data_IF_991005531965
#
_entry.id   IF_991005531965
#
_cell.length_a   1.000
_cell.length_b   1.000
_cell.length_c   1.000
_cell.angle_alpha   90.00
_cell.angle_beta   90.00
_cell.angle_gamma   90.00
#
_symmetry.space_group_name_H-M   'P 1'
#
loop_
_entity.id
_entity.type
_entity.pdbx_description
1 polymer ?
#
# COMPACT_ATOMS: atom_id res chain seq x y z
N UNK A 1 -3.60 -21.28 27.10
CA UNK A 1 -3.69 -20.09 27.10
C UNK A 1 -4.16 -19.65 26.14
N UNK A 2 -5.51 -19.33 25.49
CA UNK A 2 -5.71 -18.65 24.45
C UNK A 2 -5.59 -17.38 24.76
N UNK A 3 -5.56 -16.54 23.34
CA UNK A 3 -5.40 -15.11 23.36
C UNK A 3 -6.84 -14.87 22.31
N UNK A 4 -7.71 -14.34 22.94
CA UNK A 4 -9.09 -13.52 22.06
C UNK A 4 -8.75 -12.01 21.58
N UNK A 5 -8.45 -11.92 20.02
CA UNK A 5 -8.37 -10.39 19.34
C UNK A 5 -9.57 -10.05 19.08
N UNK A 6 -9.85 -8.37 20.15
CA UNK A 6 -10.83 -8.01 20.02
C UNK A 6 -10.28 -6.74 19.55
N UNK A 7 -11.15 -6.48 17.98
CA UNK A 7 -11.03 -5.83 16.79
C UNK A 7 -12.01 -4.07 17.41
N UNK A 8 -11.31 -3.49 17.31
CA UNK A 8 -11.96 -2.29 17.52
C UNK A 8 -12.34 -1.16 16.26
N UNK A 9 -13.76 -1.03 15.62
CA UNK A 9 -14.03 -0.09 14.85
C UNK A 9 -13.92 1.24 15.22
N UNK A 10 -13.37 1.97 14.06
CA UNK A 10 -13.40 3.46 14.03
C UNK A 10 -14.36 4.14 13.31
N UNK A 11 -15.84 4.52 14.64
CA UNK A 11 -16.67 5.53 13.81
C UNK A 11 -16.29 6.87 13.68
N UNK A 12 -16.25 7.05 12.80
CA UNK A 12 -15.85 8.88 12.15
C UNK A 12 -17.57 9.74 12.48
N UNK A 13 -17.64 10.50 13.30
CA UNK A 13 -18.08 11.52 13.31
C UNK A 13 -17.94 12.25 12.56
N UNK A 14 -19.41 12.71 11.76
CA UNK A 14 -20.00 13.75 11.14
C UNK A 14 -19.53 15.08 11.45
N UNK A 15 -19.59 16.04 11.43
CA UNK A 15 -19.55 17.72 11.93
C UNK A 15 -20.17 18.56 11.25
N UNK A 16 -21.60 18.33 11.81
CA UNK A 16 -23.04 19.48 10.96
C UNK A 16 -22.08 21.09 11.32
N UNK A 17 -22.32 21.61 10.15
CA UNK A 17 -22.55 23.37 10.56
C UNK A 17 -23.72 23.73 10.86
N UNK A 18 -23.71 23.84 11.15
CA UNK A 18 -24.96 25.04 12.10
C UNK A 18 -25.52 25.91 11.20
N UNK A 19 -26.49 26.60 10.62
CA UNK A 19 -26.64 28.13 10.19
C UNK A 19 -27.95 28.50 10.40
N UNK A 20 -28.03 29.22 11.51
CA UNK A 20 -29.41 29.45 12.16
C UNK A 20 -29.70 30.54 11.27
N UNK A 21 -31.39 29.86 11.36
CA UNK A 21 -32.56 30.82 10.78
C UNK A 21 -33.03 31.67 11.20
N UNK A 22 -32.66 32.97 11.44
CA UNK A 22 -33.10 34.35 11.83
C UNK A 22 -34.39 34.70 11.07
N UNK A 23 -35.56 34.47 11.54
CA UNK A 23 -36.96 35.37 11.14
C UNK A 23 -37.05 36.98 11.52
N UNK A 24 -36.75 37.90 10.76
CA UNK A 24 -37.38 39.24 11.05
C UNK A 24 -38.44 39.37 10.15
N UNK A 25 -39.92 39.35 11.26
CA UNK A 25 -41.05 40.28 10.70
C UNK A 25 -40.66 41.63 11.11
N UNK A 26 -40.80 42.08 9.60
CA UNK A 26 -40.81 43.59 9.87
C UNK A 26 -42.03 43.95 9.08
N UNK A 27 -42.33 45.07 10.40
CA UNK A 27 -43.46 45.61 10.26
C UNK A 27 -43.75 47.22 8.85
N UNK A 28 -44.72 47.24 8.56
CA UNK A 28 -44.71 47.64 7.43
C UNK A 28 -44.73 49.18 7.75
N UNK A 29 -43.57 49.97 6.84
CA UNK A 29 -43.10 51.29 7.12
C UNK A 29 -44.20 52.10 5.86
N UNK A 30 -45.51 52.79 6.51
CA UNK A 30 -46.16 53.63 5.45
C UNK A 30 -44.91 54.76 4.62
N UNK A 31 -45.13 54.58 3.40
CA UNK A 31 -44.55 55.51 2.46
C UNK A 31 -44.82 57.08 2.75
N UNK A 32 -43.82 57.56 3.64
CA UNK A 32 -43.87 59.42 3.60
C UNK A 32 -43.67 59.94 2.28
N UNK A 33 -43.11 58.89 1.02
CA UNK A 33 -43.30 59.51 -0.52
C UNK A 33 -44.13 60.30 -1.10
N UNK A 34 -44.88 60.23 -0.98
CA UNK A 34 -46.34 60.43 -1.89
C UNK A 34 -46.83 61.85 -1.79
N UNK A 35 -46.52 62.17 -0.47
CA UNK A 35 -46.93 63.95 -0.08
C UNK A 35 -45.83 64.38 -0.31
N UNK A 36 -44.50 64.24 -0.17
CA UNK A 36 -43.07 64.34 -1.06
C UNK A 36 -43.64 64.96 -2.20
N UNK A 37 -43.89 63.79 -2.78
CA UNK A 37 -43.92 63.64 -5.07
C UNK A 37 -44.69 64.69 -5.33
N UNK A 38 -45.71 64.86 -4.25
CA UNK A 38 -46.86 65.96 -4.96
C UNK A 38 -45.76 67.71 -4.35
N UNK A 39 -45.71 68.03 -3.26
CA UNK A 39 -44.86 69.08 -3.16
C UNK A 39 -43.61 69.26 -3.84
N UNK A 40 -42.83 68.00 -4.42
CA UNK A 40 -41.87 68.09 -5.52
C UNK A 40 -42.47 68.96 -7.05
N UNK A 41 -43.75 68.42 -7.30
CA UNK A 41 -44.03 69.05 -8.43
C UNK A 41 -44.81 70.53 -8.66
N UNK A 42 -44.49 71.24 -7.99
CA UNK A 42 -44.97 72.96 -7.75
C UNK A 42 -44.18 73.96 -8.05
N UNK A 43 -42.20 73.16 -7.77
CA UNK A 43 -41.61 74.11 -8.02
C UNK A 43 -41.02 73.93 -9.29
N UNK A 44 -40.98 74.64 -10.09
CA UNK A 44 -41.05 75.48 -11.64
C UNK A 44 -39.72 74.86 -12.60
N UNK A 45 -38.80 73.94 -12.09
CA UNK A 45 -37.38 73.67 -11.72
C UNK A 45 -36.84 72.35 -11.92
N UNK A 46 -37.70 71.18 -11.50
CA UNK A 46 -37.30 69.97 -11.19
C UNK A 46 -37.59 69.30 -12.30
N UNK A 47 -37.91 69.71 -13.86
CA UNK A 47 -37.86 69.50 -15.04
C UNK A 47 -36.52 69.00 -15.90
N UNK A 48 -35.23 69.82 -15.01
CA UNK A 48 -34.28 69.79 -15.55
C UNK A 48 -33.35 68.80 -15.11
N UNK A 49 -33.63 68.83 -13.84
CA UNK A 49 -32.80 67.65 -12.56
C UNK A 49 -32.65 66.40 -12.90
N UNK A 50 -33.44 66.04 -13.52
CA UNK A 50 -34.26 64.24 -13.42
C UNK A 50 -35.52 63.95 -13.92
N UNK A 51 -34.85 63.50 -15.16
CA UNK A 51 -35.92 62.70 -16.26
C UNK A 51 -37.02 61.72 -15.46
N UNK A 52 -36.59 61.09 -14.41
CA UNK A 52 -37.74 60.18 -13.56
C UNK A 52 -38.55 60.58 -13.06
N UNK A 53 -39.26 62.19 -13.19
CA UNK A 53 -40.91 62.49 -12.48
C UNK A 53 -41.36 62.71 -13.94
N UNK A 54 -41.02 62.21 -15.41
CA UNK A 54 -41.73 62.40 -16.21
C UNK A 54 -41.20 61.33 -17.61
N UNK A 55 -41.66 60.17 -17.39
CA UNK A 55 -41.30 58.90 -18.08
C UNK A 55 -41.78 59.51 -19.73
N UNK A 56 -41.05 59.98 -20.28
CA UNK A 56 -41.93 60.30 -21.73
C UNK A 56 -41.30 58.54 -22.22
N UNK A 57 -42.46 57.94 -23.27
CA UNK A 57 -41.80 56.75 -24.00
C UNK A 57 -40.99 57.12 -24.81
N UNK A 58 -39.54 56.94 -24.40
CA UNK A 58 -38.13 57.91 -25.51
C UNK A 58 -38.02 55.72 -25.86
N UNK A 59 -38.79 55.40 -27.11
CA UNK A 59 -38.69 54.19 -27.55
C UNK A 59 -36.88 53.63 -27.86
N UNK A 60 -36.14 53.16 -26.96
CA UNK A 60 -35.07 52.85 -26.65
C UNK A 60 -34.79 51.82 -27.46
N UNK A 61 -35.25 51.39 -28.93
CA UNK A 61 -34.37 51.19 -30.31
C UNK A 61 -34.07 51.68 -31.03
N UNK A 62 -32.82 51.20 -31.15
CA UNK A 62 -31.06 52.28 -31.95
C UNK A 62 -31.59 53.90 -31.40
N UNK A 63 -30.30 53.59 -30.39
CA UNK A 63 -29.22 54.98 -30.39
C UNK A 63 -27.91 54.32 -31.23
N UNK A 64 -27.71 54.81 -32.71
CA UNK A 64 -26.46 54.71 -33.04
C UNK A 64 -26.37 55.97 -32.79
N UNK A 65 -25.13 56.80 -31.93
CA UNK A 65 -23.74 56.88 -32.16
C UNK A 65 -23.00 56.66 -32.80
N UNK A 66 -22.43 57.28 -33.77
CA UNK A 66 -21.82 56.22 -35.24
C UNK A 66 -20.32 55.24 -34.71
N UNK A 67 -19.86 55.21 -33.15
CA UNK A 67 -18.68 54.17 -32.90
C UNK A 67 -19.71 53.23 -31.64
N UNK A 68 -20.65 52.87 -31.63
CA UNK A 68 -21.54 52.59 -30.10
C UNK A 68 -22.47 52.05 -30.40
N UNK A 69 -22.58 50.42 -30.81
CA UNK A 69 -23.50 49.65 -30.71
C UNK A 69 -23.46 48.60 -29.60
N UNK A 70 -25.40 48.72 -29.24
CA UNK A 70 -25.60 47.92 -28.08
C UNK A 70 -26.41 46.52 -28.30
N UNK A 71 -25.78 45.43 -28.48
CA UNK A 71 -26.79 44.15 -28.35
C UNK A 71 -27.70 43.81 -27.21
N UNK A 72 -28.49 44.14 -27.35
CA UNK A 72 -29.48 42.95 -25.95
C UNK A 72 -28.75 41.67 -25.99
N UNK A 73 -28.57 40.80 -25.03
CA UNK A 73 -28.34 39.69 -24.58
C UNK A 73 -29.79 39.21 -24.00
N UNK A 74 -29.91 39.70 -22.90
CA UNK A 74 -31.34 38.86 -21.92
C UNK A 74 -32.01 39.86 -20.94
N UNK A 75 -32.86 39.76 -20.96
CA UNK A 75 -33.62 40.56 -19.53
C UNK A 75 -34.18 39.82 -18.76
N UNK A 76 -33.97 39.59 -17.46
CA UNK A 76 -34.67 38.91 -16.38
C UNK A 76 -34.92 39.79 -14.73
N UNK A 77 -35.63 39.58 -14.33
CA UNK A 77 -36.12 40.08 -13.26
C UNK A 77 -35.26 40.71 -12.15
N UNK A 78 -33.86 39.95 -12.05
CA UNK A 78 -32.80 40.42 -11.37
C UNK A 78 -31.82 41.71 -12.13
N UNK A 79 -32.05 41.95 -13.56
CA UNK A 79 -30.98 42.65 -14.00
C UNK A 79 -31.31 42.54 -15.51
N UNK A 80 -30.82 43.58 -16.13
CA UNK A 80 -30.54 43.29 -18.05
C UNK A 80 -28.75 43.04 -18.35
N UNK A 81 -29.08 42.58 -19.12
CA UNK A 81 -27.56 42.32 -19.53
C UNK A 81 -27.35 42.30 -21.31
N UNK A 82 -26.72 43.82 -22.01
CA UNK A 82 -26.20 43.86 -23.09
C UNK A 82 -24.29 43.66 -23.46
N UNK A 83 -24.39 43.40 -24.84
CA UNK A 83 -23.08 43.09 -25.48
C UNK A 83 -23.16 44.71 -25.61
N UNK A 84 -22.08 45.26 -25.18
CA UNK A 84 -21.54 46.88 -26.18
C UNK A 84 -20.18 46.69 -26.74
N UNK A 85 -20.75 46.96 -28.00
CA UNK A 85 -19.40 46.53 -29.23
C UNK A 85 -19.55 47.96 -29.66
N UNK A 86 -18.04 48.80 -28.99
CA UNK A 86 -17.24 49.89 -29.29
C UNK A 86 -16.90 50.15 -30.95
N UNK A 87 -16.20 48.75 -31.43
CA UNK A 87 -15.58 48.48 -32.43
C UNK A 87 -15.55 47.31 -33.50
N UNK A 88 -16.17 47.46 -34.50
CA UNK A 88 -16.96 45.96 -35.16
C UNK A 88 -14.87 45.19 -35.26
N UNK A 89 -15.48 43.38 -34.42
CA UNK A 89 -13.88 42.93 -34.67
C UNK A 89 -12.96 43.20 -35.97
N UNK A 90 -11.56 43.47 -36.02
CA UNK A 90 -10.82 43.63 -37.14
C UNK A 90 -10.95 42.35 -38.00
N UNK A 91 -11.12 42.20 -39.04
CA UNK A 91 -10.92 41.45 -40.09
C UNK A 91 -9.46 40.30 -40.01
N UNK A 92 -8.72 40.60 -39.34
CA UNK A 92 -7.37 40.04 -39.22
C UNK A 92 -6.70 39.14 -37.85
N UNK A 93 -7.73 39.35 -36.82
CA UNK A 93 -7.59 38.69 -35.56
C UNK A 93 -8.51 37.12 -35.25
N UNK A 94 -8.18 36.54 -36.08
CA UNK A 94 -8.20 35.20 -35.73
C UNK A 94 -6.94 34.92 -34.26
N UNK A 95 -7.68 34.72 -33.41
CA UNK A 95 -7.61 34.22 -31.76
C UNK A 95 -6.35 33.65 -32.06
N UNK A 96 -4.55 33.53 -31.39
CA UNK A 96 -3.71 32.73 -31.47
C UNK A 96 -3.96 31.80 -31.50
N UNK A 97 -3.73 31.27 -32.35
CA UNK A 97 -4.05 29.29 -32.92
C UNK A 97 -2.67 28.84 -31.36
N UNK A 98 -3.34 28.47 -30.46
CA UNK A 98 -2.78 27.73 -29.79
C UNK A 98 -2.57 26.83 -30.65
N UNK A 99 -0.83 26.28 -30.65
CA UNK A 99 -0.25 24.88 -31.33
C UNK A 99 -1.57 23.83 -30.95
N UNK A 100 -2.28 23.39 -32.14
CA UNK A 100 -3.36 22.46 -31.77
C UNK A 100 -2.95 21.52 -31.57
N UNK A 101 -2.85 20.85 -29.68
CA UNK A 101 -2.07 19.54 -29.32
C UNK A 101 -2.94 18.70 -29.94
N UNK A 102 -2.35 17.52 -30.39
CA UNK A 102 -2.92 16.58 -31.41
C UNK A 102 -4.55 16.25 -30.51
N UNK A 103 -5.65 16.34 -31.27
CA UNK A 103 -6.76 16.01 -30.23
C UNK A 103 -6.86 14.51 -29.79
N UNK A 104 -6.67 14.72 -28.59
CA UNK A 104 -6.34 13.70 -27.80
C UNK A 104 -7.33 12.87 -27.94
N UNK A 105 -7.47 11.45 -28.95
CA UNK A 105 -8.84 10.42 -28.56
C UNK A 105 -9.07 10.51 -27.27
N UNK A 106 -10.02 10.29 -27.12
CA UNK A 106 -11.13 10.39 -25.79
C UNK A 106 -10.77 8.95 -25.16
N UNK A 107 -10.22 8.87 -24.16
CA UNK A 107 -9.21 7.75 -23.31
C UNK A 107 -10.89 7.04 -23.22
N UNK A 108 -10.86 5.60 -23.43
CA UNK A 108 -12.08 4.75 -23.43
C UNK A 108 -12.17 4.71 -21.85
N UNK A 109 -13.04 4.36 -20.99
CA UNK A 109 -13.47 4.15 -19.74
C UNK A 109 -12.29 2.59 -19.53
N UNK A 110 -12.59 1.85 -20.45
CA UNK A 110 -11.37 0.55 -20.29
C UNK A 110 -10.21 0.75 -20.23
N UNK A 111 -10.02 1.31 -21.45
CA UNK A 111 -8.57 2.44 -20.76
C UNK A 111 -7.56 2.94 -19.90
N UNK A 112 -8.61 3.30 -18.70
CA UNK A 112 -8.64 4.15 -17.20
C UNK A 112 -8.52 2.65 -16.43
N UNK A 113 -9.20 2.33 -16.73
CA UNK A 113 -9.58 0.76 -16.01
C UNK A 113 -8.29 0.35 -15.68
N UNK A 114 -7.81 -0.23 -16.83
CA UNK A 114 -6.31 -0.70 -17.75
C UNK A 114 -5.18 -0.40 -17.02
N UNK A 115 -5.28 1.29 -16.86
CA UNK A 115 -3.91 1.56 -16.43
C UNK A 115 -4.12 1.93 -15.03
N UNK A 116 -5.28 1.77 -14.26
CA UNK A 116 -5.50 1.55 -12.38
C UNK A 116 -4.56 0.13 -12.37
N UNK A 117 -5.56 -0.70 -13.03
CA UNK A 117 -5.01 -2.33 -12.76
C UNK A 117 -3.47 -2.48 -12.50
N UNK A 118 -2.93 -1.88 -14.03
CA UNK A 118 -1.66 -2.09 -14.27
C UNK A 118 -0.69 -0.94 -13.17
N UNK A 119 -1.42 -0.87 -12.74
CA UNK A 119 -0.76 0.22 -11.52
C UNK A 119 -0.84 -0.58 -10.32
N UNK A 120 -2.31 -1.28 -10.27
CA UNK A 120 -2.28 -2.04 -8.83
C UNK A 120 -1.53 -3.47 -9.12
N UNK A 121 -1.26 -4.24 -10.00
CA UNK A 121 -0.31 -5.52 -10.26
C UNK A 121 1.10 -4.68 -10.14
N UNK A 122 1.49 -3.66 -10.64
CA UNK A 122 2.94 -3.28 -9.83
C UNK A 122 3.44 -2.90 -8.52
N UNK A 123 1.95 -2.98 -7.80
CA UNK A 123 2.04 -2.57 -6.18
C UNK A 123 2.05 -3.61 -5.93
N UNK A 124 1.06 -4.57 -6.20
CA UNK A 124 0.96 -6.69 -5.58
C UNK A 124 2.50 -6.96 -6.22
N UNK A 125 3.17 -6.91 -6.73
CA UNK A 125 4.44 -7.56 -7.49
C UNK A 125 5.51 -7.13 -6.42
N UNK A 126 5.53 -6.15 -6.27
CA UNK A 126 6.47 -5.32 -5.23
C UNK A 126 6.55 -5.87 -3.88
N UNK A 127 5.01 -5.83 -3.44
CA UNK A 127 4.55 -6.26 -2.11
C UNK A 127 4.73 -7.90 -2.13
N UNK A 128 4.64 -8.66 -2.79
CA UNK A 128 4.86 -9.93 -3.40
C UNK A 128 6.48 -10.27 -3.24
N UNK A 129 6.94 -9.60 -3.76
CA UNK A 129 8.50 -9.89 -3.99
C UNK A 129 9.22 -9.51 -2.32
N UNK A 130 8.62 -8.45 -1.87
CA UNK A 130 9.06 -8.06 -0.25
C UNK A 130 8.74 -9.48 0.70
N UNK A 131 7.49 -9.69 0.56
CA UNK A 131 7.43 -10.76 1.80
C UNK A 131 8.02 -12.11 0.91
N UNK A 132 8.49 -12.27 -0.30
CA UNK A 132 9.45 -13.48 -0.64
C UNK A 132 10.25 -13.55 0.00
N UNK A 133 11.41 -12.51 0.13
CA UNK A 133 12.51 -12.07 0.55
C UNK A 133 12.21 -12.24 1.73
N UNK A 134 11.30 -12.04 2.97
CA UNK A 134 11.24 -12.11 4.15
C UNK A 134 10.91 -13.50 4.15
N UNK A 135 10.07 -14.21 3.40
CA UNK A 135 10.40 -15.52 3.70
C UNK A 135 11.52 -15.92 3.91
N UNK A 136 11.91 -15.89 2.82
CA UNK A 136 13.56 -17.08 2.20
C UNK A 136 14.39 -16.43 3.63
N UNK A 137 14.37 -14.94 4.11
CA UNK A 137 15.28 -14.55 5.23
C UNK A 137 14.68 -15.76 7.01
N UNK A 138 13.54 -15.91 7.00
CA UNK A 138 13.05 -16.78 7.59
C UNK A 138 13.41 -18.35 7.77
N UNK A 139 13.35 -18.55 6.37
CA UNK A 139 14.00 -20.08 6.12
C UNK A 139 14.70 -19.97 6.38
N UNK A 140 15.96 -19.08 6.03
CA UNK A 140 17.40 -19.58 6.03
C UNK A 140 17.98 -19.58 7.88
N UNK A 141 16.63 -18.48 8.73
CA UNK A 141 17.24 -18.44 10.46
C UNK A 141 16.79 -20.02 10.51
N UNK A 142 15.97 -20.38 9.95
CA UNK A 142 15.75 -21.78 10.73
C UNK A 142 16.38 -23.14 9.79
N UNK A 143 16.81 -22.78 8.89
CA UNK A 143 17.83 -24.08 8.72
C UNK A 143 18.93 -23.47 9.60
N UNK A 144 19.77 -22.57 9.90
CA UNK A 144 20.92 -22.26 10.78
C UNK A 144 20.91 -22.70 11.87
N UNK A 145 19.72 -22.83 12.52
CA UNK A 145 19.33 -22.97 14.04
C UNK A 145 19.18 -24.53 13.77
N UNK A 146 18.80 -25.38 12.94
CA UNK A 146 19.09 -26.91 12.63
C UNK A 146 19.84 -27.18 12.49
N UNK A 147 21.09 -26.76 11.27
CA UNK A 147 22.20 -27.03 11.39
C UNK A 147 22.87 -27.23 12.48
N UNK A 148 22.94 -26.16 13.58
CA UNK A 148 23.86 -25.89 14.56
C UNK A 148 23.67 -27.01 15.13
N UNK A 149 22.14 -27.49 15.62
CA UNK A 149 21.77 -28.74 16.66
C UNK A 149 22.25 -30.24 15.64
N UNK A 150 22.33 -30.15 14.26
CA UNK A 150 22.24 -31.46 13.75
C UNK A 150 23.99 -31.41 13.91
N UNK A 151 24.58 -30.71 13.75
CA UNK A 151 26.28 -30.52 13.81
C UNK A 151 26.83 -31.05 15.55
N UNK A 152 25.70 -30.62 16.54
CA UNK A 152 26.25 -30.81 18.00
C UNK A 152 25.63 -32.37 18.40
N UNK A 153 24.81 -32.72 17.68
CA UNK A 153 23.99 -33.94 17.52
C UNK A 153 25.39 -34.62 17.28
N UNK A 154 25.62 -34.87 15.65
CA UNK A 154 26.76 -35.36 15.29
C UNK A 154 28.53 -35.57 16.21
N UNK A 155 28.40 -33.96 16.49
CA UNK A 155 29.70 -34.32 17.35
C UNK A 155 29.13 -35.28 18.82
N UNK A 156 28.53 -35.39 19.22
CA UNK A 156 28.19 -36.36 20.07
C UNK A 156 27.79 -37.87 19.94
N UNK A 157 27.42 -38.27 18.54
CA UNK A 157 27.39 -39.65 18.05
C UNK A 157 29.13 -40.16 17.61
N UNK A 158 29.56 -39.24 16.95
CA UNK A 158 30.98 -39.39 16.68
C UNK A 158 31.55 -39.84 17.94
N UNK A 159 31.50 -38.79 18.56
CA UNK A 159 32.59 -39.00 20.49
C UNK A 159 32.30 -40.69 20.80
N UNK A 160 30.75 -40.68 20.83
CA UNK A 160 30.36 -41.97 21.41
C UNK A 160 30.48 -43.19 20.48
N UNK A 161 30.44 -43.50 19.04
CA UNK A 161 31.34 -44.32 18.51
C UNK A 161 32.57 -44.39 18.25
N UNK A 162 33.41 -43.57 18.33
CA UNK A 162 34.68 -43.46 18.60
C UNK A 162 35.34 -44.41 19.94
N UNK A 163 34.46 -43.85 20.83
CA UNK A 163 34.60 -44.54 22.32
C UNK A 163 34.22 -46.39 22.13
N UNK A 164 33.22 -46.54 21.67
CA UNK A 164 32.23 -47.88 21.51
C UNK A 164 33.84 -48.83 21.23
N UNK A 165 33.82 -47.90 19.88
CA UNK A 165 34.75 -49.00 19.21
C UNK A 165 36.50 -49.47 19.51
N UNK A 166 37.10 -48.23 20.45
CA UNK A 166 37.68 -48.17 21.41
C UNK A 166 37.92 -49.11 22.31
N UNK A 167 36.46 -49.39 23.06
CA UNK A 167 36.52 -50.07 24.40
C UNK A 167 36.14 -51.42 23.66
N UNK A 168 36.01 -52.02 22.22
CA UNK A 168 35.46 -52.92 21.63
C UNK A 168 37.40 -53.79 21.31
N UNK A 169 37.70 -52.69 21.07
CA UNK A 169 39.10 -53.22 20.55
C UNK A 169 39.96 -53.33 21.48
N UNK A 170 40.31 -52.97 22.71
CA UNK A 170 40.62 -53.02 23.96
C UNK A 170 40.23 -54.21 24.46
N UNK A 171 38.77 -54.77 24.87
CA UNK A 171 38.48 -56.13 25.13
C UNK A 171 39.16 -57.16 23.98
N UNK A 172 38.64 -56.65 22.86
CA UNK A 172 39.18 -58.01 21.85
C UNK A 172 40.94 -58.23 21.87
N UNK A 173 41.61 -57.53 22.03
CA UNK A 173 43.15 -57.07 22.53
C UNK A 173 43.72 -57.93 23.50
N UNK A 174 42.76 -57.49 25.05
CA UNK A 174 42.59 -58.67 26.09
C UNK A 174 42.42 -59.95 26.01
N UNK A 175 41.02 -60.23 25.06
CA UNK A 175 41.00 -61.99 24.77
C UNK A 175 42.39 -62.68 24.11
N UNK A 176 42.41 -61.97 23.00
CA UNK A 176 43.54 -62.13 21.97
C UNK A 176 44.76 -62.78 22.80
N UNK A 177 45.08 -61.58 24.06
CA UNK A 177 46.39 -62.40 24.91
C UNK A 177 45.95 -63.41 25.60
N UNK A 178 44.77 -62.96 26.22
CA UNK A 178 44.28 -63.88 27.03
C UNK A 178 44.43 -65.15 26.67
N UNK A 179 43.85 -65.68 25.18
CA UNK A 179 43.98 -67.15 24.35
C UNK A 179 45.16 -67.31 23.99
N UNK A 180 45.95 -66.43 23.56
CA UNK A 180 47.42 -66.91 23.37
C UNK A 180 48.43 -67.39 24.57
N UNK A 181 48.18 -67.22 25.55
CA UNK A 181 48.57 -67.17 27.01
C UNK A 181 47.89 -68.77 27.25
N UNK A 182 46.65 -68.71 27.00
CA UNK A 182 46.06 -70.30 27.44
C UNK A 182 46.61 -71.24 26.32
N UNK A 183 46.52 -71.08 25.39
CA UNK A 183 47.06 -71.73 23.97
C UNK A 183 48.42 -72.17 24.56
N UNK A 184 50.01 -71.31 25.26
CA UNK A 184 50.88 -72.27 25.10
C UNK A 184 50.69 -72.72 26.07
N UNK A 185 50.09 -72.44 27.82
CA UNK A 185 49.93 -73.62 28.10
C UNK A 185 49.26 -75.08 28.21
N UNK A 186 48.13 -75.09 26.95
CA UNK A 186 47.75 -76.18 27.05
C UNK A 186 48.69 -77.00 25.78
N UNK A 187 49.72 -76.18 25.52
CA UNK A 187 50.21 -76.71 24.38
C UNK A 187 51.34 -77.98 25.04
N UNK A 188 52.19 -76.84 26.17
CA UNK A 188 52.88 -77.65 27.35
C UNK A 188 52.41 -78.51 27.73
N UNK A 189 50.94 -78.69 28.24
CA UNK A 189 50.27 -79.46 29.00
C UNK A 189 50.03 -81.05 28.13
N UNK A 190 49.88 -80.73 26.61
CA UNK A 190 49.59 -81.90 25.88
C UNK A 190 51.53 -82.26 25.26
N UNK A 191 52.32 -81.67 25.70
CA UNK A 191 53.48 -82.29 25.24
C UNK A 191 54.14 -83.21 26.61
N UNK A 192 53.10 -82.33 27.98
CA UNK A 192 53.85 -83.42 28.72
C UNK A 192 53.25 -84.81 29.04
N UNK A 193 51.78 -84.74 28.69
CA UNK A 193 51.39 -85.67 28.44
C UNK A 193 51.53 -87.29 27.00
N UNK A 194 52.41 -86.40 26.28
CA UNK A 194 52.92 -87.02 25.14
C UNK A 194 54.21 -87.45 25.91
N UNK A 195 55.08 -86.71 26.45
CA UNK A 195 56.54 -87.62 27.14
C UNK A 195 56.17 -88.55 27.85
N UNK A 196 54.87 -88.37 29.16
CA UNK A 196 54.51 -89.80 29.81
C UNK A 196 54.15 -90.76 29.16
N UNK A 197 52.95 -90.64 28.10
CA UNK A 197 52.73 -91.89 26.74
C UNK A 197 53.97 -92.53 26.67
N UNK A 198 54.91 -91.98 26.08
CA UNK A 198 56.15 -91.97 25.57
C UNK A 198 57.32 -92.69 26.11
N UNK A 199 57.42 -92.18 27.83
CA UNK A 199 57.84 -93.05 28.66
C UNK A 199 57.60 -94.38 28.75
N UNK A 200 55.95 -94.80 29.01
CA UNK A 200 55.03 -95.98 29.57
C UNK A 200 55.53 -96.91 28.12
N UNK A 201 55.26 -96.12 26.67
CA UNK A 201 55.77 -97.65 25.80
C UNK A 201 57.10 -97.83 25.68
N UNK A 202 58.25 -97.24 25.80
CA UNK A 202 59.09 -97.00 26.09
C UNK A 202 59.47 -98.31 27.09
N UNK A 203 59.06 -98.14 28.01
CA UNK A 203 58.94 -99.21 29.44
C UNK A 203 58.64 -100.52 28.91
N UNK A 204 57.30 -100.69 28.19
CA UNK A 204 56.63 -101.56 27.60
C UNK A 204 57.20 -102.40 26.40
N UNK A 205 58.15 -101.72 25.74
CA UNK A 205 58.99 -102.51 24.72
C UNK A 205 60.27 -102.90 24.90
N UNK A 206 60.99 -102.21 26.13
CA UNK A 206 62.27 -102.28 26.59
C UNK A 206 62.49 -103.21 27.48
N UNK A 207 61.60 -102.70 28.54
CA UNK A 207 61.85 -103.19 30.11
C UNK A 207 61.39 -104.81 30.23
#
# INVERSE_FOLDING_TARGET
MGGTYRTKTLQGRGLNSSSSSGRSQARPWRPCGLAYKEKMKELSMLSLICSCFYPEPRNINAYTYDDMEVKQINKRASGQAFELILKPPSPVSEAPRTLASPKKKDVSLEDIQAKLEAAEERRKLQEAQILKQLAEKREHERDVLQKALEENNNFSKMAEEKLTLKMEQIKENREAYLASVLERLQEKERHAADVRRNKELHEELFG
#
